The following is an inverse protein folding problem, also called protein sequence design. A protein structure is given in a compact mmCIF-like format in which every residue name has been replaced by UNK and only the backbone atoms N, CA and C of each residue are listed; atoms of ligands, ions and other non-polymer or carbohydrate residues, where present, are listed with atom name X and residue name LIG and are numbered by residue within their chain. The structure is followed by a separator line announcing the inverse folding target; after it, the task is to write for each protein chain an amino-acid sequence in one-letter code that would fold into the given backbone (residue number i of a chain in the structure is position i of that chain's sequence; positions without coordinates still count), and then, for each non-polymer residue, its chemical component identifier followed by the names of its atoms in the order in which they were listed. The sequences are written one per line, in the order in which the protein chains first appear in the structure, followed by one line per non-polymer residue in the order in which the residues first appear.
data_IF_950961218806
#
_entry.id   IF_950961218806
#
_cell.length_a   1.000
_cell.length_b   1.000
_cell.length_c   1.000
_cell.angle_alpha   90.00
_cell.angle_beta   90.00
_cell.angle_gamma   90.00
#
_symmetry.space_group_name_H-M   'P 1'
#
loop_
_entity.id
_entity.type
_entity.pdbx_description
1 polymer ?
#
# COMPACT_ATOMS: atom_id res chain seq x y z
N UNK A 1 0.85 -22.93 17.29
CA UNK A 1 -0.38 -22.29 16.11
C UNK A 1 0.09 -21.96 15.42
N UNK A 2 0.11 -22.64 14.13
CA UNK A 2 1.19 -22.22 12.57
C UNK A 2 -0.16 -22.18 11.70
N UNK A 3 -0.17 -20.05 11.43
CA UNK A 3 -0.93 -20.12 10.53
C UNK A 3 -0.40 -19.85 9.45
N UNK A 4 -0.60 -21.42 8.55
CA UNK A 4 0.09 -21.18 7.11
C UNK A 4 -0.88 -20.73 6.18
N UNK A 5 -0.80 -19.39 5.72
CA UNK A 5 -1.58 -18.28 4.88
C UNK A 5 -1.12 -19.72 3.52
N UNK A 6 -2.11 -20.15 2.80
CA UNK A 6 -1.78 -20.68 1.44
C UNK A 6 -2.73 -19.74 0.62
N UNK A 7 -1.60 -19.25 -0.56
CA UNK A 7 -2.38 -17.88 -1.73
C UNK A 7 -1.25 -16.42 -1.09
N UNK A 8 -0.03 -16.63 -0.75
CA UNK A 8 0.26 -14.69 -1.33
C UNK A 8 1.13 -15.34 -2.46
N UNK A 9 0.50 -15.36 -3.28
CA UNK A 9 0.92 -15.18 -4.47
C UNK A 9 0.11 -13.73 -5.33
N UNK A 10 0.52 -12.60 -5.40
CA UNK A 10 0.46 -11.57 -6.51
C UNK A 10 -0.91 -11.05 -6.55
N UNK A 11 -1.51 -10.47 -5.57
CA UNK A 11 -3.18 -9.52 -5.41
C UNK A 11 -2.07 -8.14 -6.22
N UNK A 12 -0.97 -7.97 -6.28
CA UNK A 12 -0.42 -6.54 -6.50
C UNK A 12 -0.58 -6.10 -7.73
N UNK A 13 0.17 -7.43 -8.82
CA UNK A 13 -0.16 -7.63 -9.97
C UNK A 13 -1.25 -7.76 -10.97
N UNK A 14 -2.20 -8.35 -10.09
CA UNK A 14 -3.78 -8.40 -10.73
C UNK A 14 -4.65 -6.94 -10.38
N UNK A 15 -3.94 -6.57 -9.20
CA UNK A 15 -5.11 -5.27 -9.30
C UNK A 15 -4.10 -3.78 -10.37
N UNK A 16 -2.83 -4.24 -10.54
CA UNK A 16 -2.21 -3.86 -12.32
C UNK A 16 -2.66 -4.41 -13.39
N UNK A 17 -2.92 -5.50 -13.60
CA UNK A 17 -2.97 -5.79 -14.83
C UNK A 17 -4.74 -6.55 -15.09
N UNK A 18 -5.51 -6.22 -14.18
CA UNK A 18 -6.78 -6.33 -14.53
C UNK A 18 -7.80 -5.06 -15.18
N UNK A 19 -7.22 -4.12 -15.34
CA UNK A 19 -7.74 -2.83 -15.42
C UNK A 19 -7.66 -2.78 -16.77
N UNK A 20 -8.67 -3.45 -18.23
CA UNK A 20 -8.13 -3.18 -19.36
C UNK A 20 -9.36 -1.95 -20.08
N UNK A 21 -10.30 -1.58 -19.21
CA UNK A 21 -11.57 -0.67 -19.49
C UNK A 21 -11.24 1.00 -18.92
N UNK A 22 -10.27 1.86 -19.70
CA UNK A 22 -10.74 3.37 -18.61
C UNK A 22 -10.28 3.35 -17.86
N UNK A 23 -8.73 3.67 -17.12
CA UNK A 23 -8.50 3.86 -15.74
C UNK A 23 -9.11 4.79 -15.51
N UNK A 24 -9.44 5.48 -14.06
CA UNK A 24 -9.99 7.02 -14.29
C UNK A 24 -8.28 6.79 -13.94
N UNK A 25 -7.80 8.42 -14.23
CA UNK A 25 -6.07 8.73 -13.52
C UNK A 25 -6.24 9.01 -12.46
N UNK A 26 -7.24 9.48 -11.39
CA UNK A 26 -7.14 9.36 -9.99
C UNK A 26 -7.13 8.20 -9.28
N UNK A 27 -6.21 7.46 -8.60
CA UNK A 27 -6.29 6.17 -7.67
C UNK A 27 -6.91 6.44 -6.71
N UNK A 28 -6.76 7.41 -5.29
CA UNK A 28 -7.48 7.60 -4.30
C UNK A 28 -7.93 9.23 -4.11
N UNK A 29 -9.40 9.50 -3.56
CA UNK A 29 -9.76 10.58 -3.34
C UNK A 29 -9.58 10.51 -2.01
N UNK A 30 -9.48 11.69 -0.82
CA UNK A 30 -9.31 11.87 0.14
C UNK A 30 -9.77 13.07 0.89
N UNK A 31 -9.81 13.44 2.05
CA UNK A 31 -10.47 14.74 3.04
C UNK A 31 -9.64 14.50 3.61
N UNK A 32 -9.42 16.04 4.24
CA UNK A 32 -8.62 15.86 5.55
C UNK A 32 -9.53 16.28 6.91
N UNK A 33 -8.89 16.25 7.92
CA UNK A 33 -9.24 17.23 9.00
C UNK A 33 -10.14 18.41 8.77
N UNK A 34 -10.11 19.16 8.22
CA UNK A 34 -10.54 20.37 7.23
C UNK A 34 -11.29 20.24 7.07
N UNK A 35 -11.92 19.09 6.42
CA UNK A 35 -12.61 19.00 4.95
C UNK A 35 -12.07 19.17 3.80
N UNK A 36 -10.80 19.50 3.78
CA UNK A 36 -10.15 19.71 2.49
C UNK A 36 -9.96 18.39 1.44
N UNK A 37 -10.84 18.57 0.47
CA UNK A 37 -10.60 17.25 -0.52
C UNK A 37 -9.31 17.08 -1.67
N UNK A 38 -8.81 16.26 -1.68
CA UNK A 38 -7.52 16.04 -2.29
C UNK A 38 -7.60 14.58 -3.32
N UNK A 39 -6.87 14.60 -4.28
CA UNK A 39 -6.98 13.72 -4.98
C UNK A 39 -5.02 12.55 -5.29
N UNK A 40 -5.05 11.96 -4.96
CA UNK A 40 -3.71 11.00 -5.88
C UNK A 40 -4.12 10.13 -7.11
N UNK A 41 -3.15 10.88 -8.20
CA UNK A 41 -3.23 9.52 -9.66
C UNK A 41 -2.56 8.44 -8.89
N UNK A 42 -2.95 7.51 -10.08
CA UNK A 42 -2.03 6.51 -10.22
C UNK A 42 -0.53 6.82 -10.20
N UNK A 43 0.13 7.45 -11.35
CA UNK A 43 1.02 8.30 -11.14
C UNK A 43 1.66 8.12 -10.34
N UNK A 44 1.42 9.04 -9.36
CA UNK A 44 2.13 10.20 -8.01
C UNK A 44 1.71 8.52 -7.11
N UNK A 45 0.70 7.82 -7.35
CA UNK A 45 0.80 7.15 -6.10
C UNK A 45 1.62 5.80 -6.47
N UNK A 46 1.96 5.52 -7.50
CA UNK A 46 3.44 4.62 -7.60
C UNK A 46 4.60 4.86 -7.40
N UNK A 47 4.60 6.37 -7.58
CA UNK A 47 5.95 7.56 -7.47
C UNK A 47 6.42 7.37 -5.48
N UNK A 48 5.53 7.48 -5.09
CA UNK A 48 5.08 7.60 -3.48
C UNK A 48 5.41 6.23 -3.03
N UNK A 49 4.37 4.99 -3.50
CA UNK A 49 4.93 4.31 -3.03
C UNK A 49 6.18 3.35 -3.40
N UNK A 50 6.74 3.82 -4.47
CA UNK A 50 8.18 3.24 -4.63
C UNK A 50 9.02 3.69 -3.62
N UNK A 51 9.17 4.98 -3.60
CA UNK A 51 9.82 5.48 -2.64
C UNK A 51 9.90 5.15 -1.18
N UNK A 52 8.78 4.68 -0.95
CA UNK A 52 8.50 4.31 0.66
C UNK A 52 9.03 2.92 0.78
N UNK A 53 8.73 1.80 -0.39
CA UNK A 53 9.27 0.72 -0.57
C UNK A 53 10.94 0.36 -0.61
N UNK A 54 11.58 1.66 -1.84
CA UNK A 54 13.30 1.48 -1.02
C UNK A 54 13.53 1.85 -0.17
N UNK A 55 12.72 2.71 0.92
CA UNK A 55 13.30 3.30 1.78
C UNK A 55 12.96 1.73 2.98
N UNK A 56 12.12 0.57 3.00
CA UNK A 56 11.48 0.03 3.93
C UNK A 56 12.91 -0.79 3.11
N UNK A 57 13.54 -1.43 2.01
CA UNK A 57 14.32 -2.14 1.24
C UNK A 57 15.91 -1.64 2.52
N UNK A 58 16.02 -0.06 2.49
CA UNK A 58 17.40 0.14 3.09
C UNK A 58 17.11 0.40 4.68
N UNK A 59 16.24 -0.02 4.54
CA UNK A 59 16.21 -0.71 6.47
C UNK A 59 16.17 -2.19 6.68
N UNK A 60 16.42 -2.71 5.52
CA UNK A 60 17.12 -4.29 5.67
C UNK A 60 15.31 -5.25 5.64
N UNK A 61 14.32 -4.51 5.53
CA UNK A 61 13.16 -5.42 5.25
C UNK A 61 13.28 -6.49 4.05
N UNK A 62 13.22 -7.40 4.30
CA UNK A 62 13.19 -8.49 3.33
C UNK A 62 11.54 -8.94 2.62
N UNK A 63 11.70 -9.54 1.73
CA UNK A 63 10.43 -10.63 1.40
C UNK A 63 9.93 -11.60 2.44
N UNK A 64 8.68 -11.24 2.94
CA UNK A 64 8.01 -12.56 4.11
C UNK A 64 8.33 -11.62 5.12
N UNK A 65 9.11 -10.73 5.79
CA UNK A 65 8.81 -10.00 6.78
C UNK A 65 7.66 -8.82 7.00
N UNK A 66 7.50 -9.11 8.34
CA UNK A 66 5.83 -8.26 8.64
C UNK A 66 6.05 -7.15 9.60
N UNK A 67 4.95 -6.02 9.00
CA UNK A 67 5.03 -4.65 8.93
C UNK A 67 3.89 -4.34 9.63
N UNK A 68 3.72 -3.84 10.68
CA UNK A 68 2.84 -3.61 11.61
C UNK A 68 2.10 -2.43 10.93
N UNK A 69 1.40 -1.92 10.92
CA UNK A 69 0.87 0.18 10.08
C UNK A 69 -0.33 0.41 11.38
N UNK A 70 0.84 1.31 12.16
CA UNK A 70 0.17 1.74 12.93
C UNK A 70 -0.42 3.26 12.50
N UNK A 71 -1.43 3.47 11.77
CA UNK A 71 -1.64 4.73 10.97
C UNK A 71 -3.51 4.80 10.89
N UNK A 72 -3.94 6.51 11.26
CA UNK A 72 -5.15 6.84 10.99
C UNK A 72 -5.46 6.46 9.55
N UNK A 73 -6.91 5.99 9.43
CA UNK A 73 -7.39 5.60 8.33
C UNK A 73 -7.51 6.98 7.04
N UNK A 74 -6.01 7.63 6.64
CA UNK A 74 -5.61 8.41 5.85
C UNK A 74 -5.04 7.80 4.68
N UNK A 75 -4.22 8.80 3.72
CA UNK A 75 -3.85 8.28 2.28
C UNK A 75 -2.54 7.53 2.84
N UNK A 76 -1.57 7.75 3.76
CA UNK A 76 -0.52 7.02 4.33
C UNK A 76 -0.65 6.00 4.74
N UNK A 77 -1.71 5.65 5.20
CA UNK A 77 -1.96 3.79 5.92
C UNK A 77 -1.80 3.18 4.48
N UNK A 78 -2.97 2.98 3.66
CA UNK A 78 -2.89 2.98 2.42
C UNK A 78 -1.29 2.66 0.86
N UNK A 79 -1.03 4.00 1.12
CA UNK A 79 0.76 4.20 0.71
C UNK A 79 1.59 3.25 1.53
N UNK A 80 1.53 3.09 2.35
CA UNK A 80 2.73 1.69 3.56
C UNK A 80 2.33 0.52 3.23
N UNK A 81 0.63 0.38 3.24
CA UNK A 81 0.53 -0.79 2.74
C UNK A 81 0.96 -1.46 1.53
N UNK A 82 1.06 -0.84 0.66
CA UNK A 82 1.25 -0.95 -1.13
C UNK A 82 2.62 -1.18 -0.91
N UNK A 83 3.35 0.13 -0.45
CA UNK A 83 4.85 0.19 -0.38
C UNK A 83 5.30 -1.13 -0.12
N UNK A 84 4.87 -1.94 1.60
CA UNK A 84 5.74 -3.24 1.92
C UNK A 84 4.86 -4.31 0.88
N UNK A 85 4.19 -4.45 0.07
CA UNK A 85 3.57 -5.54 -0.42
C UNK A 85 4.38 -5.23 -2.21
N UNK A 86 5.10 -4.22 -2.37
CA UNK A 86 5.95 -3.93 -3.41
C UNK A 86 7.73 -4.65 -3.19
N UNK A 87 7.71 -4.98 -1.46
CA UNK A 87 8.79 -5.48 -1.83
C UNK A 87 8.52 -7.07 -1.37
N UNK A 88 7.04 -7.78 -0.92
CA UNK A 88 6.57 -8.95 -0.91
C UNK A 88 6.63 -8.68 0.81
N UNK A 89 7.23 -7.97 1.40
CA UNK A 89 6.32 -8.08 2.98
C UNK A 89 4.89 -8.38 3.26
N UNK A 90 4.98 -8.57 4.70
CA UNK A 90 3.50 -8.85 4.94
C UNK A 90 2.79 -7.82 5.51
N UNK A 91 2.02 -7.06 5.22
CA UNK A 91 1.46 -5.98 5.99
C UNK A 91 0.36 -5.94 7.01
N UNK A 92 -0.05 -5.45 8.18
CA UNK A 92 -0.89 -5.67 9.12
C UNK A 92 -1.14 -4.85 9.60
N UNK A 93 -2.92 -4.07 9.32
CA UNK A 93 -3.66 -2.86 9.75
C UNK A 93 -3.04 -3.40 11.56
N UNK A 94 -3.18 -2.14 11.91
CA UNK A 94 -3.00 -1.68 13.68
C UNK A 94 -4.18 -0.80 13.93
N UNK A 95 -5.39 -1.10 14.26
CA UNK A 95 -6.01 -0.26 14.89
C UNK A 95 -5.50 0.61 15.89
N UNK A 96 -5.31 2.13 15.64
CA UNK A 96 -5.54 3.22 17.02
C UNK A 96 -6.67 3.04 17.47
N UNK A 97 -7.73 3.01 17.90
CA UNK A 97 -9.06 3.00 18.41
C UNK A 97 -8.72 4.81 18.78
#
# INVERSE_FOLDING_TARGET
MTFRILGTGDQQRKCQIYWGFRIPEVAILHEDSTGKKGKITYRELKNITNKLANYFTSRGLKKGDYIAICLSQRTEAIISHIAAWKIGCVSAPVTIL
#
